data_IF_887815305409
#
_entry.id   IF_887815305409
#
_cell.length_a   1.000
_cell.length_b   1.000
_cell.length_c   1.000
_cell.angle_alpha   90.00
_cell.angle_beta   90.00
_cell.angle_gamma   90.00
#
_symmetry.space_group_name_H-M   'P 1'
#
loop_
_entity.id
_entity.type
_entity.pdbx_description
1 polymer ?
#
# COMPACT_ATOMS: atom_id res chain seq x y z
N UNK A 1 -40.88 -53.24 39.42
CA UNK A 1 -39.96 -52.34 38.20
C UNK A 1 -40.51 -50.59 38.20
N UNK A 2 -39.42 -50.20 38.52
CA UNK A 2 -39.49 -48.72 39.11
C UNK A 2 -38.64 -48.02 38.44
N UNK A 3 -38.96 -47.61 36.90
CA UNK A 3 -38.52 -46.81 35.76
C UNK A 3 -38.40 -45.42 36.28
N UNK A 4 -36.86 -45.06 37.17
CA UNK A 4 -36.90 -43.44 37.30
C UNK A 4 -36.48 -42.67 36.14
N UNK A 5 -37.68 -41.66 35.98
CA UNK A 5 -37.59 -40.80 34.72
C UNK A 5 -36.39 -39.39 34.71
N UNK A 6 -35.47 -39.79 35.41
CA UNK A 6 -35.15 -38.03 35.87
C UNK A 6 -33.84 -38.16 35.23
N UNK A 7 -33.19 -39.43 34.81
CA UNK A 7 -31.77 -39.34 33.49
C UNK A 7 -32.10 -38.36 32.60
N UNK A 8 -33.17 -38.30 31.66
CA UNK A 8 -33.36 -37.38 30.29
C UNK A 8 -33.31 -36.29 30.05
N UNK A 9 -34.03 -35.75 31.66
CA UNK A 9 -34.21 -34.30 31.85
C UNK A 9 -32.98 -33.50 31.74
N UNK A 10 -31.86 -34.23 32.54
CA UNK A 10 -30.61 -33.49 33.09
C UNK A 10 -29.72 -32.98 31.85
N UNK A 11 -30.01 -34.24 30.76
CA UNK A 11 -28.81 -34.53 29.84
C UNK A 11 -29.69 -33.46 28.39
N UNK A 12 -31.08 -33.61 28.83
CA UNK A 12 -31.55 -32.25 27.56
C UNK A 12 -31.20 -30.84 28.19
N UNK A 13 -30.86 -30.62 29.75
CA UNK A 13 -30.69 -29.28 30.15
C UNK A 13 -29.05 -29.10 30.10
N UNK A 14 -28.44 -30.28 30.05
CA UNK A 14 -26.82 -30.20 29.87
C UNK A 14 -26.03 -29.67 28.26
N UNK A 15 -27.56 -30.19 26.99
CA UNK A 15 -27.30 -30.09 25.73
C UNK A 15 -27.68 -28.92 25.50
N UNK A 16 -28.61 -27.89 26.38
CA UNK A 16 -29.16 -26.55 26.00
C UNK A 16 -27.95 -25.39 26.34
N UNK A 17 -27.42 -25.89 27.51
CA UNK A 17 -27.03 -24.89 28.15
C UNK A 17 -25.09 -25.58 27.65
N UNK A 18 -24.99 -26.12 26.59
CA UNK A 18 -23.73 -26.03 26.01
C UNK A 18 -24.08 -25.73 24.78
N UNK A 19 -25.37 -25.07 23.54
CA UNK A 19 -25.38 -24.95 22.28
C UNK A 19 -25.94 -23.18 22.66
N UNK A 20 -25.53 -22.88 23.96
CA UNK A 20 -25.82 -21.21 24.28
C UNK A 20 -24.58 -20.56 24.47
N UNK A 21 -23.47 -21.82 24.61
CA UNK A 21 -21.76 -21.07 24.97
C UNK A 21 -21.00 -21.10 24.15
N UNK A 22 -21.86 -21.98 23.29
CA UNK A 22 -21.17 -21.97 21.64
C UNK A 22 -21.43 -20.82 20.87
N UNK A 23 -22.66 -20.20 21.28
CA UNK A 23 -23.13 -18.98 20.21
C UNK A 23 -21.88 -17.64 20.56
N UNK A 24 -21.65 -17.11 21.35
CA UNK A 24 -21.14 -15.97 22.41
C UNK A 24 -20.27 -15.77 21.53
N UNK A 25 -19.31 -16.34 20.68
CA UNK A 25 -17.86 -15.75 19.92
C UNK A 25 -18.46 -15.29 18.76
N UNK A 26 -19.47 -15.85 17.60
CA UNK A 26 -19.59 -15.52 16.85
C UNK A 26 -20.85 -14.04 16.43
N UNK A 27 -21.44 -13.58 17.45
CA UNK A 27 -21.88 -12.39 17.41
C UNK A 27 -20.76 -11.05 18.45
N UNK A 28 -19.92 -11.53 18.41
CA UNK A 28 -18.93 -10.36 18.40
C UNK A 28 -18.23 -10.34 16.95
N UNK A 29 -18.69 -9.98 16.20
CA UNK A 29 -18.20 -9.60 14.32
C UNK A 29 -18.99 -8.17 14.82
N UNK A 30 -18.18 -7.30 14.88
CA UNK A 30 -18.54 -6.12 14.99
C UNK A 30 -19.20 -5.95 13.69
N UNK A 31 -20.54 -5.07 13.06
CA UNK A 31 -21.14 -5.27 12.14
C UNK A 31 -20.45 -3.92 11.57
N UNK A 32 -18.90 -4.17 11.07
CA UNK A 32 -17.74 -3.00 11.04
C UNK A 32 -18.38 -2.18 9.46
N UNK A 33 -19.58 -0.96 9.70
CA UNK A 33 -19.87 -0.52 8.47
C UNK A 33 -18.51 0.70 8.09
N UNK A 34 -18.72 0.65 7.14
CA UNK A 34 -17.43 1.82 6.31
C UNK A 34 -17.88 2.84 5.39
N UNK A 35 -17.88 4.60 5.09
CA UNK A 35 -18.27 4.96 3.84
C UNK A 35 -17.76 4.80 2.64
N UNK A 36 -16.53 4.21 2.98
CA UNK A 36 -15.17 3.96 2.06
C UNK A 36 -16.01 3.28 1.02
N UNK A 37 -15.68 3.97 -0.35
CA UNK A 37 -15.78 2.50 -1.26
C UNK A 37 -14.82 1.11 -1.73
N UNK A 38 -13.84 1.42 -1.06
CA UNK A 38 -13.12 0.36 -0.95
C UNK A 38 -11.89 0.14 0.46
N UNK A 39 -11.97 -0.75 1.44
CA UNK A 39 -11.16 -0.80 2.09
C UNK A 39 -10.64 -1.89 2.34
N UNK A 40 -9.46 -2.30 3.06
CA UNK A 40 -8.94 -3.51 3.87
C UNK A 40 -8.41 -3.25 4.80
N UNK A 41 -8.39 -4.19 5.89
CA UNK A 41 -7.55 -4.03 7.54
C UNK A 41 -6.73 -5.94 7.69
N UNK A 42 -5.70 -5.97 7.49
CA UNK A 42 -4.97 -6.89 7.73
C UNK A 42 -4.03 -6.86 8.87
N UNK A 43 -3.66 -7.82 10.03
CA UNK A 43 -2.48 -8.41 10.84
C UNK A 43 -1.26 -8.01 9.76
N UNK A 44 -0.31 -7.22 10.70
CA UNK A 44 0.90 -7.45 9.82
C UNK A 44 1.71 -8.52 10.36
N UNK A 45 1.56 -9.40 11.24
CA UNK A 45 2.47 -10.11 11.78
C UNK A 45 2.20 -11.66 11.05
N UNK A 46 0.93 -11.71 10.36
CA UNK A 46 0.59 -13.31 9.72
C UNK A 46 -0.44 -12.74 8.67
N UNK A 47 -0.87 -11.77 8.61
CA UNK A 47 -1.88 -10.84 6.87
C UNK A 47 -2.93 -11.77 6.87
N UNK A 48 -3.27 -12.14 8.13
CA UNK A 48 -4.91 -12.38 8.59
C UNK A 48 -5.53 -11.21 8.02
N UNK A 49 -6.06 -11.56 6.75
CA UNK A 49 -7.88 -10.61 6.82
C UNK A 49 -8.99 -10.51 7.84
N UNK A 50 -8.96 -9.36 8.42
CA UNK A 50 -9.49 -8.84 9.77
C UNK A 50 -11.04 -8.31 9.26
N UNK A 51 -10.99 -7.61 7.96
CA UNK A 51 -11.65 -6.95 7.06
C UNK A 51 -11.55 -6.32 5.98
N UNK A 52 -12.76 -6.56 4.90
CA UNK A 52 -12.92 -6.17 3.64
C UNK A 52 -13.91 -5.46 3.21
N UNK A 53 -14.07 -4.15 2.31
CA UNK A 53 -15.06 -4.04 1.75
C UNK A 53 -14.56 -3.32 0.28
N UNK A 54 -14.88 -4.59 -0.64
CA UNK A 54 -14.42 -4.42 -2.04
C UNK A 54 -13.09 -4.12 -2.62
N UNK A 55 -12.45 -4.80 -1.80
CA UNK A 55 -10.62 -4.75 -1.74
C UNK A 55 -10.00 -4.98 -2.79
N UNK A 56 -10.52 -5.93 -3.76
CA UNK A 56 -10.01 -6.50 -5.22
C UNK A 56 -10.37 -5.49 -5.96
N UNK A 57 -11.32 -4.59 -5.94
CA UNK A 57 -12.27 -3.88 -6.93
C UNK A 57 -11.40 -2.86 -7.33
N UNK A 58 -10.62 -2.63 -8.78
CA UNK A 58 -9.73 -1.64 -9.75
C UNK A 58 -10.30 -0.58 -9.00
N UNK A 59 -9.44 0.51 -9.09
CA UNK A 59 -9.51 2.11 -8.45
C UNK A 59 -7.97 2.66 -8.91
N UNK A 60 -8.09 3.62 -9.55
CA UNK A 60 -7.06 4.59 -9.49
C UNK A 60 -6.14 4.94 -8.22
N UNK A 61 -4.82 4.86 -8.08
CA UNK A 61 -4.58 4.86 -6.47
C UNK A 61 -3.79 5.93 -6.07
N UNK A 62 -3.79 7.06 -6.71
CA UNK A 62 -3.17 8.36 -7.08
C UNK A 62 -2.20 8.27 -6.17
N UNK A 63 -1.94 9.16 -5.55
CA UNK A 63 -0.48 9.27 -4.49
C UNK A 63 -0.20 8.05 -3.94
N UNK A 64 -0.73 6.88 -3.71
CA UNK A 64 -0.38 5.39 -2.95
C UNK A 64 0.47 5.01 -4.09
N UNK A 65 0.34 5.55 -5.54
CA UNK A 65 1.37 5.17 -6.59
C UNK A 65 2.97 4.49 -5.85
N UNK A 66 2.98 6.15 -5.29
CA UNK A 66 4.76 5.76 -4.66
C UNK A 66 4.86 5.00 -3.40
N UNK A 67 4.64 4.70 -2.94
CA UNK A 67 4.58 3.15 -2.52
C UNK A 67 5.90 2.19 -2.95
N UNK A 68 5.16 2.06 -4.42
CA UNK A 68 6.06 1.20 -5.06
C UNK A 68 7.07 2.20 -5.75
N UNK A 69 7.11 3.30 -5.65
CA UNK A 69 8.47 4.07 -5.91
C UNK A 69 9.55 4.03 -5.08
N UNK A 70 9.17 4.26 -3.28
CA UNK A 70 9.36 3.80 -2.73
C UNK A 70 10.29 2.41 -2.44
N UNK A 71 9.70 1.59 -2.22
CA UNK A 71 9.89 0.06 -2.73
C UNK A 71 11.45 -0.02 -3.56
N UNK A 72 11.28 0.62 -5.06
CA UNK A 72 12.39 0.71 -6.17
C UNK A 72 13.46 0.73 -5.25
N UNK A 73 13.25 2.13 -4.59
CA UNK A 73 14.29 2.80 -3.95
C UNK A 73 15.15 2.10 -2.56
N UNK A 74 14.13 1.33 -1.87
CA UNK A 74 14.46 0.65 -0.69
C UNK A 74 15.33 -0.82 -1.10
N UNK A 75 15.00 -0.90 -2.51
CA UNK A 75 15.52 -2.23 -2.91
C UNK A 75 16.84 -2.11 -3.41
N UNK A 76 17.17 -1.20 -3.94
CA UNK A 76 18.66 -0.78 -4.78
C UNK A 76 19.06 -0.07 -3.79
N UNK A 77 19.21 0.76 -2.53
CA UNK A 77 19.62 0.72 -0.90
C UNK A 77 20.15 -0.63 -0.34
N UNK A 78 19.16 -1.51 -0.37
CA UNK A 78 19.48 -2.82 0.54
C UNK A 78 20.38 -4.01 -0.19
N UNK A 79 20.30 -3.75 -1.63
CA UNK A 79 20.98 -4.36 -2.43
C UNK A 79 22.74 -3.96 -2.62
N UNK A 80 23.03 -2.25 -1.82
CA UNK A 80 23.78 -1.81 -2.27
C UNK A 80 23.92 -0.76 -3.80
N UNK A 81 23.37 -0.95 -4.72
CA UNK A 81 23.39 -0.47 -6.10
C UNK A 81 23.05 1.07 -5.80
N UNK A 82 22.39 1.45 -4.62
CA UNK A 82 22.36 2.85 -4.19
C UNK A 82 22.19 3.36 -2.55
N UNK A 83 23.56 4.53 -2.78
CA UNK A 83 23.49 4.67 -1.15
C UNK A 83 22.28 5.93 -0.73
N UNK A 84 22.40 6.11 0.50
CA UNK A 84 21.79 7.67 0.48
C UNK A 84 22.42 8.80 0.79
N UNK A 85 23.67 8.82 0.33
CA UNK A 85 24.83 10.36 -0.33
C UNK A 85 24.74 10.26 -1.64
N UNK A 86 24.27 9.30 -2.30
CA UNK A 86 24.37 9.43 -3.82
C UNK A 86 23.43 10.48 -4.25
N UNK A 87 24.12 11.56 -5.19
CA UNK A 87 23.32 12.87 -5.79
C UNK A 87 22.27 12.03 -7.04
N UNK A 88 21.03 12.41 -6.97
CA UNK A 88 20.64 12.87 -8.16
C UNK A 88 20.58 14.09 -8.92
N UNK A 89 20.31 14.57 -10.55
CA UNK A 89 20.19 15.19 -10.53
C UNK A 89 18.69 15.82 -11.35
N UNK A 90 18.24 17.05 -10.79
CA UNK A 90 16.41 17.37 -10.46
C UNK A 90 16.50 17.89 -12.51
N UNK A 91 15.72 16.90 -13.25
CA UNK A 91 15.43 17.70 -14.46
C UNK A 91 14.77 18.77 -14.94
N UNK A 92 14.95 18.89 -15.93
CA UNK A 92 13.90 19.99 -16.45
C UNK A 92 12.23 19.08 -16.30
N UNK A 93 12.15 17.99 -16.72
CA UNK A 93 10.74 17.06 -16.72
C UNK A 93 10.27 17.37 -15.35
N UNK A 94 11.16 16.69 -14.35
CA UNK A 94 10.31 16.32 -12.71
C UNK A 94 10.44 17.63 -12.27
N UNK A 95 10.66 18.62 -12.24
CA UNK A 95 10.83 20.56 -12.17
C UNK A 95 9.34 20.69 -12.31
N UNK A 96 9.55 21.00 -13.65
CA UNK A 96 7.80 21.07 -14.15
C UNK A 96 6.98 20.35 -14.41
N UNK A 97 6.34 19.23 -14.69
CA UNK A 97 5.48 18.02 -14.02
C UNK A 97 5.30 17.89 -12.52
N UNK A 98 6.05 17.94 -12.19
CA UNK A 98 6.18 17.43 -10.50
C UNK A 98 6.14 18.52 -9.85
N UNK A 99 7.09 19.17 -9.88
CA UNK A 99 7.40 20.48 -9.03
C UNK A 99 6.75 21.79 -9.18
N UNK A 100 7.01 22.85 -8.34
CA UNK A 100 6.72 24.25 -8.21
C UNK A 100 5.34 24.26 -9.64
N UNK A 101 5.61 24.29 -11.10
CA UNK A 101 5.07 24.73 -11.87
C UNK A 101 3.92 23.91 -12.42
N UNK A 102 3.83 22.61 -11.35
CA UNK A 102 3.02 21.54 -11.34
C UNK A 102 0.99 21.84 -10.59
N UNK A 103 1.65 23.16 -9.77
CA UNK A 103 0.59 23.33 -8.94
C UNK A 103 0.12 21.89 -8.00
N UNK A 104 0.90 20.78 -8.19
CA UNK A 104 0.88 19.79 -7.21
C UNK A 104 1.81 19.45 -6.36
N UNK A 105 1.62 18.80 -4.97
CA UNK A 105 3.16 18.85 -4.00
C UNK A 105 3.97 18.21 -4.39
N UNK A 106 5.28 19.10 -4.00
CA UNK A 106 6.52 19.51 -4.45
C UNK A 106 7.61 19.47 -3.36
N UNK A 107 8.92 19.31 -3.56
CA UNK A 107 10.10 19.08 -2.74
C UNK A 107 10.78 20.18 -3.27
N UNK A 108 10.37 21.02 -4.21
CA UNK A 108 10.78 22.48 -5.00
C UNK A 108 12.30 22.50 -5.21
N UNK A 109 13.00 21.63 -5.51
CA UNK A 109 14.27 21.65 -6.31
C UNK A 109 14.11 22.13 -7.08
N UNK A 110 15.42 23.41 -7.47
CA UNK A 110 15.63 23.61 -9.07
C UNK A 110 16.12 22.97 -9.44
N UNK A 111 15.96 23.59 -11.23
CA UNK A 111 16.19 22.29 -12.16
C UNK A 111 17.84 22.43 -12.68
N UNK A 112 18.28 21.40 -12.47
CA UNK A 112 19.50 20.86 -12.61
C UNK A 112 20.38 20.73 -11.08
N UNK A 113 19.93 21.39 -9.82
CA UNK A 113 20.64 21.08 -9.03
C UNK A 113 20.62 19.81 -8.52
N UNK A 114 21.57 19.60 -7.55
CA UNK A 114 21.81 17.82 -7.39
C UNK A 114 21.03 17.59 -5.61
N UNK A 115 20.22 16.71 -5.58
CA UNK A 115 20.02 16.41 -4.62
C UNK A 115 20.24 15.03 -3.67
N UNK A 116 20.29 14.58 -2.58
CA UNK A 116 21.03 13.50 -2.53
C UNK A 116 19.42 12.48 -2.03
N UNK A 117 19.75 11.25 -2.24
CA UNK A 117 18.63 10.31 -2.35
C UNK A 117 18.14 10.17 -0.85
N UNK A 118 18.61 10.66 0.17
CA UNK A 118 18.07 10.98 1.59
C UNK A 118 17.52 12.06 1.35
N UNK A 119 17.36 12.89 0.85
CA UNK A 119 16.93 14.23 0.54
C UNK A 119 15.14 13.86 -0.25
N UNK A 120 15.54 13.18 -1.48
CA UNK A 120 14.53 12.82 -1.69
C UNK A 120 13.57 11.69 -1.61
N UNK A 121 14.20 10.99 -0.52
CA UNK A 121 13.27 10.31 0.17
C UNK A 121 12.21 10.59 1.37
N UNK A 122 12.72 12.23 1.90
CA UNK A 122 11.65 12.71 2.60
C UNK A 122 10.65 13.83 1.78
N UNK A 123 11.45 13.84 0.50
CA UNK A 123 10.59 14.47 -0.21
C UNK A 123 9.44 13.28 -0.36
N UNK A 124 9.66 12.93 -0.64
CA UNK A 124 8.69 11.49 -1.27
C UNK A 124 7.78 11.14 -0.07
N UNK A 125 8.20 10.77 1.17
CA UNK A 125 7.81 9.87 2.24
C UNK A 125 6.98 11.35 3.30
N UNK A 126 7.27 12.43 3.34
CA UNK A 126 7.07 13.80 4.23
C UNK A 126 6.51 14.13 3.18
N UNK A 127 6.32 14.98 2.27
CA UNK A 127 5.34 16.09 1.46
C UNK A 127 4.89 15.32 0.24
N UNK A 128 4.89 13.76 -0.40
CA UNK A 128 4.31 13.31 -1.10
C UNK A 128 5.00 14.06 -2.76
N UNK A 129 6.20 14.55 -2.74
CA UNK A 129 6.71 15.29 -3.85
C UNK A 129 6.55 14.52 -5.36
N UNK A 130 6.01 14.91 -6.55
CA UNK A 130 6.41 14.28 -7.47
C UNK A 130 7.48 14.74 -8.28
N UNK A 131 7.92 15.89 -8.05
CA UNK A 131 9.48 16.08 -8.69
C UNK A 131 10.38 15.34 -8.37
N UNK A 132 10.36 14.89 -6.87
CA UNK A 132 11.18 13.91 -6.15
C UNK A 132 10.89 12.27 -7.02
N UNK A 133 10.00 12.47 -6.71
CA UNK A 133 9.45 10.50 -7.29
C UNK A 133 9.72 10.54 -8.76
N UNK A 134 9.36 12.00 -9.43
CA UNK A 134 10.11 11.71 -11.28
C UNK A 134 11.10 12.10 -10.92
N UNK A 135 11.82 12.48 -10.20
CA UNK A 135 13.73 12.74 -10.56
C UNK A 135 14.13 11.09 -9.98
N UNK A 136 13.87 10.45 -9.03
CA UNK A 136 14.11 9.43 -8.33
C UNK A 136 13.88 8.03 -9.98
N UNK A 137 12.68 8.20 -10.69
CA UNK A 137 12.47 7.25 -11.61
C UNK A 137 13.65 7.64 -12.52
N UNK A 138 13.96 8.74 -13.02
CA UNK A 138 14.62 9.33 -14.17
C UNK A 138 15.84 8.80 -13.94
N UNK A 139 16.81 9.19 -12.54
CA UNK A 139 17.96 9.30 -12.42
C UNK A 139 17.95 7.38 -12.28
N UNK A 140 17.49 6.76 -12.01
CA UNK A 140 17.20 5.21 -11.73
C UNK A 140 17.26 4.23 -13.01
N UNK A 141 16.08 4.83 -14.17
CA UNK A 141 15.81 3.91 -15.11
C UNK A 141 16.02 4.78 -16.48
N UNK A 142 16.61 5.99 -16.26
CA UNK A 142 16.56 7.00 -17.43
C UNK A 142 15.37 7.40 -18.35
N UNK A 143 14.90 6.91 -18.17
CA UNK A 143 12.99 7.54 -18.15
C UNK A 143 12.11 6.62 -16.94
N UNK A 144 10.94 7.82 -16.58
CA UNK A 144 9.86 7.88 -16.05
C UNK A 144 9.37 6.45 -16.58
N UNK A 145 8.98 6.50 -18.16
CA UNK A 145 8.42 4.62 -18.49
C UNK A 145 9.02 3.80 -17.98
N UNK A 146 9.96 3.96 -18.72
CA UNK A 146 11.33 2.89 -18.29
C UNK A 146 10.64 2.22 -16.68
N UNK A 147 11.13 3.48 -16.14
CA UNK A 147 10.54 2.74 -14.05
C UNK A 147 9.30 2.36 -14.12
N UNK A 148 8.34 2.91 -14.58
CA UNK A 148 7.04 2.53 -14.42
C UNK A 148 6.44 0.83 -14.86
N UNK A 149 7.30 0.64 -16.17
CA UNK A 149 7.61 -0.41 -17.06
C UNK A 149 7.89 -1.32 -15.45
N UNK A 150 9.47 -0.93 -14.54
CA UNK A 150 10.09 -1.89 -13.94
C UNK A 150 9.10 -2.15 -12.53
N UNK A 151 8.50 -0.88 -12.37
CA UNK A 151 7.42 -0.98 -10.93
C UNK A 151 6.21 -2.07 -11.00
N UNK A 152 6.04 -1.78 -12.38
CA UNK A 152 4.63 -3.07 -12.95
C UNK A 152 5.26 -4.74 -12.56
N UNK A 153 6.70 -4.81 -13.26
CA UNK A 153 7.11 -6.06 -13.00
C UNK A 153 7.74 -6.30 -11.80
N UNK A 154 8.18 -5.55 -10.85
CA UNK A 154 7.93 -6.03 -9.58
C UNK A 154 7.06 -6.38 -9.11
N UNK A 155 5.92 -5.08 -9.37
CA UNK A 155 4.47 -5.62 -8.85
C UNK A 155 4.05 -6.99 -9.11
N UNK A 156 4.66 -7.56 -10.29
CA UNK A 156 3.79 -8.98 -10.68
C UNK A 156 4.89 -10.12 -9.90
N UNK A 157 5.92 -9.79 -9.56
CA UNK A 157 6.27 -10.19 -9.01
C UNK A 157 6.48 -10.22 -7.39
N UNK A 158 6.03 -9.42 -6.61
CA UNK A 158 5.60 -9.47 -5.48
C UNK A 158 3.94 -9.59 -5.14
N UNK A 159 3.26 -10.28 -6.35
CA UNK A 159 1.94 -10.64 -6.12
C UNK A 159 1.03 -9.44 -6.59
N UNK A 160 1.30 -8.58 -6.55
CA UNK A 160 0.41 -7.62 -7.06
C UNK A 160 0.02 -7.91 -8.76
N UNK A 161 -1.10 -8.77 -9.12
CA UNK A 161 -1.27 -9.32 -10.57
C UNK A 161 -2.46 -8.51 -11.34
N UNK A 162 -2.79 -7.79 -10.34
CA UNK A 162 -3.73 -6.68 -10.79
C UNK A 162 -3.47 -5.63 -11.18
N UNK A 163 -2.05 -4.99 -10.36
CA UNK A 163 -1.95 -3.41 -10.28
C UNK A 163 -1.00 -2.81 -11.95
N UNK A 164 -1.06 -1.97 -12.08
CA UNK A 164 0.10 -1.77 -13.03
C UNK A 164 0.26 -0.23 -13.03
N UNK A 165 1.08 0.39 -13.21
CA UNK A 165 2.34 1.28 -13.00
C UNK A 165 2.17 2.14 -14.23
N UNK A 166 1.96 3.30 -14.56
CA UNK A 166 2.12 4.22 -15.65
C UNK A 166 3.37 5.26 -15.73
N UNK A 167 3.74 5.58 -14.39
CA UNK A 167 4.33 6.79 -13.63
C UNK A 167 4.68 6.68 -12.48
N UNK A 168 6.07 7.34 -11.58
CA UNK A 168 6.53 7.10 -10.87
C UNK A 168 5.37 7.82 -9.07
N UNK A 169 4.54 8.87 -9.71
CA UNK A 169 3.86 9.68 -9.35
C UNK A 169 2.37 9.33 -8.65
N UNK A 170 1.52 8.91 -9.22
CA UNK A 170 -0.04 8.39 -9.27
C UNK A 170 -0.57 9.65 -9.99
N UNK A 171 0.42 10.87 -10.70
CA UNK A 171 -0.27 11.70 -11.31
C UNK A 171 -1.26 11.06 -12.70
N UNK A 172 -2.15 11.73 -13.14
CA UNK A 172 -3.15 11.46 -14.14
C UNK A 172 -2.32 10.96 -15.63
N UNK A 173 -2.38 9.60 -15.86
CA UNK A 173 -1.85 9.12 -17.00
C UNK A 173 -2.65 8.66 -18.13
N UNK A 174 -3.11 9.54 -19.33
CA UNK A 174 -4.22 9.06 -20.19
C UNK A 174 -4.24 7.68 -20.87
#
# INVERSE_FOLDING_TARGET
MSRRPGRWLGLALAVVAACTFAIGPALAQSNFVTQAKQAILIDANDGSVLFQHNADELMHPASMSKLMTLVMVFRALKSGELKMEDEFVMSVNAWRTGGAPSGTSAMFVPVNEKVTVSELLQGIIVQSGNDASICVAENMAGTEEAFAEQMTQLGREIGLTSTTFKNATGLYHP
#
